data_IF_428721999737
#
_entry.id   IF_428721999737
#
_cell.length_a   1.000
_cell.length_b   1.000
_cell.length_c   1.000
_cell.angle_alpha   90.00
_cell.angle_beta   90.00
_cell.angle_gamma   90.00
#
_symmetry.space_group_name_H-M   'P 1'
#
loop_
_entity.id
_entity.type
_entity.pdbx_description
1 polymer ?
#
# COMPACT_ATOMS: atom_id res chain seq x y z
N UNK A 1 10.55 -0.92 6.72
CA UNK A 1 9.60 -0.76 7.77
C UNK A 1 9.49 0.23 7.26
N UNK A 2 7.94 0.99 7.29
CA UNK A 2 7.02 2.09 7.25
C UNK A 2 6.61 2.07 8.62
N UNK A 3 6.65 2.77 9.30
CA UNK A 3 6.07 3.60 10.43
C UNK A 3 4.88 5.08 10.57
N UNK A 4 3.92 4.48 10.69
CA UNK A 4 2.91 5.67 11.02
C UNK A 4 2.34 5.71 12.37
N UNK A 5 2.97 7.09 12.33
CA UNK A 5 2.69 7.63 14.15
C UNK A 5 2.17 9.00 14.09
N UNK A 6 1.21 9.18 13.51
CA UNK A 6 0.40 10.81 12.94
C UNK A 6 0.31 11.50 14.37
N UNK A 7 0.62 11.47 15.55
CA UNK A 7 0.05 11.84 17.16
C UNK A 7 0.63 12.47 17.87
N UNK A 8 2.44 11.84 17.48
CA UNK A 8 3.44 12.45 18.38
C UNK A 8 3.15 11.80 19.88
N UNK A 9 2.36 11.40 20.26
CA UNK A 9 2.08 10.24 21.47
C UNK A 9 3.07 9.25 21.65
N UNK A 10 3.41 8.72 20.61
CA UNK A 10 4.42 7.77 20.66
C UNK A 10 5.66 7.77 20.82
N UNK A 11 6.37 7.14 21.73
CA UNK A 11 7.99 7.74 21.73
C UNK A 11 8.85 7.35 20.33
N UNK A 12 9.71 8.23 20.31
CA UNK A 12 10.78 7.88 19.27
C UNK A 12 11.34 6.69 19.23
N UNK A 13 11.18 5.80 20.00
CA UNK A 13 11.93 4.26 20.22
C UNK A 13 10.96 3.30 19.20
N UNK A 14 9.24 3.11 19.73
CA UNK A 14 8.43 2.54 19.65
C UNK A 14 9.16 1.56 18.35
N UNK A 15 9.56 2.53 17.22
CA UNK A 15 10.04 1.70 15.78
C UNK A 15 11.01 0.20 16.24
N UNK A 16 11.79 0.44 16.94
CA UNK A 16 12.96 -0.47 17.57
C UNK A 16 12.37 -1.66 18.37
N UNK A 17 11.65 -1.02 19.68
CA UNK A 17 10.80 -1.97 19.83
C UNK A 17 10.08 -2.97 18.86
N UNK A 18 9.51 -2.47 18.48
CA UNK A 18 8.61 -3.01 17.17
C UNK A 18 9.37 -4.43 16.48
N UNK A 19 10.58 -3.64 15.84
CA UNK A 19 11.20 -4.55 15.02
C UNK A 19 12.23 -5.56 15.95
N UNK A 20 12.85 -5.47 17.03
CA UNK A 20 12.82 -6.55 18.20
C UNK A 20 12.36 -7.24 18.62
N UNK A 21 11.11 -6.79 19.07
CA UNK A 21 9.64 -7.87 19.67
C UNK A 21 9.38 -8.80 18.54
N UNK A 22 9.16 -8.43 17.53
CA UNK A 22 8.64 -8.98 15.97
C UNK A 22 9.96 -10.08 15.70
N UNK A 23 11.01 -9.51 15.47
CA UNK A 23 12.26 -10.63 15.52
C UNK A 23 12.50 -11.59 16.70
N UNK A 24 12.58 -11.55 17.40
CA UNK A 24 12.63 -12.52 18.65
C UNK A 24 11.29 -12.92 19.46
N UNK A 25 10.31 -12.87 18.77
CA UNK A 25 8.74 -13.26 19.35
C UNK A 25 8.77 -14.83 19.58
N UNK A 26 8.73 -15.02 20.72
CA UNK A 26 9.30 -16.46 21.43
C UNK A 26 7.77 -16.13 22.72
N UNK A 27 7.07 -15.59 22.27
CA UNK A 27 5.24 -15.89 23.36
C UNK A 27 4.71 -16.88 22.81
N UNK A 28 4.30 -17.68 23.68
CA UNK A 28 2.99 -18.86 23.66
C UNK A 28 3.68 -19.89 22.33
N UNK A 29 4.91 -20.05 22.32
CA UNK A 29 5.38 -20.96 21.55
C UNK A 29 5.32 -20.97 19.74
N UNK A 30 4.47 -19.71 19.99
CA UNK A 30 4.67 -19.20 18.30
C UNK A 30 5.87 -18.72 17.39
N UNK A 31 6.20 -19.07 16.15
CA UNK A 31 7.30 -18.33 15.72
C UNK A 31 7.44 -17.22 14.89
N UNK A 32 5.89 -16.73 14.51
CA UNK A 32 5.58 -15.44 13.95
C UNK A 32 5.10 -14.68 15.64
N UNK A 33 5.18 -13.13 15.24
CA UNK A 33 4.40 -12.63 15.77
C UNK A 33 2.98 -12.03 15.61
N UNK A 34 1.78 -12.40 16.23
CA UNK A 34 0.44 -11.52 15.82
C UNK A 34 0.45 -10.64 14.93
N UNK A 35 -0.60 -10.02 14.33
CA UNK A 35 -0.99 -8.73 13.59
C UNK A 35 -1.33 -7.52 14.27
N UNK A 36 -1.30 -7.77 15.92
CA UNK A 36 -2.16 -6.87 16.43
C UNK A 36 -0.97 -7.41 17.91
N UNK A 37 -0.17 -6.52 18.26
CA UNK A 37 -0.09 -6.71 20.18
C UNK A 37 0.32 -5.36 20.46
N UNK A 38 0.33 -5.65 22.10
CA UNK A 38 0.38 -4.19 23.12
C UNK A 38 1.71 -4.29 23.64
N UNK A 39 2.32 -3.37 23.53
CA UNK A 39 3.92 -3.48 24.55
C UNK A 39 3.38 -2.27 25.42
N UNK A 40 4.11 -1.77 26.69
CA UNK A 40 4.31 -0.73 27.18
C UNK A 40 2.80 0.41 27.56
N UNK A 41 1.48 -0.27 26.95
CA UNK A 41 0.48 0.65 26.51
C UNK A 41 0.66 1.44 25.27
N UNK A 42 1.33 0.93 24.36
CA UNK A 42 1.64 0.90 22.61
C UNK A 42 0.62 -0.50 22.29
N UNK A 43 -0.18 0.19 21.54
CA UNK A 43 -0.91 -0.96 20.68
C UNK A 43 0.00 -0.66 18.90
N UNK A 44 0.61 -2.00 18.70
CA UNK A 44 1.24 -2.67 17.55
C UNK A 44 0.21 -3.25 16.19
N UNK A 45 0.57 -2.28 15.15
CA UNK A 45 -0.45 -3.21 14.18
C UNK A 45 0.47 -3.25 13.09
N UNK A 46 0.39 -4.37 12.58
CA UNK A 46 1.57 -4.59 11.23
C UNK A 46 0.66 -5.31 10.22
N UNK A 47 1.44 -5.06 9.14
CA UNK A 47 0.79 -6.19 7.76
C UNK A 47 2.47 -6.43 6.90
N UNK A 48 2.52 -7.62 6.44
CA UNK A 48 3.94 -7.81 5.58
C UNK A 48 3.79 -7.86 4.25
N UNK A 49 3.75 -7.11 3.40
CA UNK A 49 3.34 -6.91 1.65
C UNK A 49 4.47 -7.23 1.44
N UNK A 50 4.61 -7.99 0.34
CA UNK A 50 5.71 -8.43 -0.38
C UNK A 50 7.33 -8.52 0.18
N UNK A 51 6.97 -8.94 1.55
CA UNK A 51 8.36 -9.16 2.48
C UNK A 51 8.49 -7.27 3.21
N UNK A 52 7.91 -6.08 3.43
CA UNK A 52 7.53 -5.63 3.74
C UNK A 52 6.84 -5.37 4.60
N UNK A 53 7.56 -4.52 6.41
CA UNK A 53 6.56 -4.70 6.98
C UNK A 53 5.96 -3.02 7.07
N UNK A 54 4.93 -2.74 7.31
CA UNK A 54 4.06 -1.75 7.29
C UNK A 54 3.53 -1.74 8.64
N UNK A 55 3.94 -0.31 9.68
CA UNK A 55 3.81 -0.86 10.50
C UNK A 55 2.40 0.89 11.61
N UNK A 56 1.61 0.42 12.24
CA UNK A 56 1.05 1.30 12.78
C UNK A 56 0.78 1.07 14.53
N UNK A 57 1.27 2.65 15.26
CA UNK A 57 1.42 2.66 16.36
C UNK A 57 0.87 3.46 16.97
N UNK A 58 -0.29 2.99 18.14
CA UNK A 58 -1.38 3.68 18.93
C UNK A 58 -1.48 3.92 20.13
N UNK A 59 -1.47 4.81 21.35
CA UNK A 59 -1.86 4.73 22.21
C UNK A 59 -3.39 4.65 22.61
N UNK A 60 -4.56 4.90 22.16
CA UNK A 60 -5.72 5.37 22.00
C UNK A 60 -6.38 3.90 21.54
N UNK A 61 -7.21 3.15 22.29
CA UNK A 61 -8.47 2.12 21.85
C UNK A 61 -8.75 2.11 20.42
N UNK A 62 -8.26 1.89 19.46
CA UNK A 62 -9.12 1.97 17.92
C UNK A 62 -9.13 0.56 17.48
N UNK A 63 -10.37 0.25 16.62
CA UNK A 63 -10.45 -0.92 16.37
C UNK A 63 -9.10 -1.59 15.31
N UNK A 64 -9.08 -2.66 15.76
CA UNK A 64 -8.07 -3.39 14.95
C UNK A 64 -8.27 -3.40 13.34
N UNK A 65 -9.77 -4.32 13.03
CA UNK A 65 -9.79 -4.62 11.71
C UNK A 65 -9.64 -2.90 10.76
N UNK A 66 -10.18 -1.59 11.53
CA UNK A 66 -9.97 -0.62 10.81
C UNK A 66 -8.35 -0.26 10.12
N UNK A 67 -7.39 -0.33 11.40
CA UNK A 67 -6.06 -0.36 11.53
C UNK A 67 -5.25 -0.88 10.15
N UNK A 68 -5.72 -2.47 10.42
CA UNK A 68 -5.12 -3.51 9.38
C UNK A 68 -5.78 -3.29 8.18
N UNK A 69 -6.82 -2.85 7.82
CA UNK A 69 -6.95 -2.38 6.41
C UNK A 69 -6.46 -1.23 5.63
N UNK A 70 -6.22 -0.43 6.84
CA UNK A 70 -5.48 0.90 6.35
C UNK A 70 -4.20 0.94 5.65
N UNK A 71 -3.68 -0.03 6.47
CA UNK A 71 -2.22 -0.68 6.18
C UNK A 71 -1.81 -1.10 4.89
N UNK A 72 -3.25 -2.48 4.42
CA UNK A 72 -2.95 -2.75 3.24
C UNK A 72 -3.40 -2.08 2.33
N UNK A 73 -4.53 -1.09 2.27
CA UNK A 73 -4.69 0.53 1.59
C UNK A 73 -3.52 0.75 1.45
N UNK A 74 -2.70 1.69 2.41
CA UNK A 74 -1.66 1.65 2.06
C UNK A 74 -0.60 1.69 0.96
N UNK A 75 -0.37 0.34 1.37
CA UNK A 75 0.70 -0.63 0.76
C UNK A 75 0.23 -0.62 -0.95
N UNK A 76 -1.28 -0.19 -1.01
CA UNK A 76 -1.56 -0.85 -2.58
C UNK A 76 -1.64 0.52 -2.98
N UNK A 77 -1.85 1.95 -2.27
CA UNK A 77 -1.93 3.52 -3.26
C UNK A 77 -0.33 3.13 -3.34
N UNK A 78 0.69 3.21 -2.58
CA UNK A 78 2.12 3.01 -2.62
C UNK A 78 2.30 2.04 -3.92
N UNK A 79 2.18 1.10 -4.32
CA UNK A 79 2.00 0.23 -5.31
C UNK A 79 1.49 0.74 -6.83
N UNK A 80 0.34 1.19 -6.10
CA UNK A 80 -0.23 2.06 -7.77
C UNK A 80 0.65 3.33 -8.12
N UNK A 81 1.08 3.57 -7.02
CA UNK A 81 1.82 4.73 -8.11
C UNK A 81 3.38 4.68 -8.23
N UNK A 82 4.06 3.91 -7.20
CA UNK A 82 5.44 3.14 -7.92
C UNK A 82 5.45 2.25 -8.76
N UNK A 83 4.52 1.82 -9.12
CA UNK A 83 4.53 0.73 -10.09
C UNK A 83 4.80 -0.45 -9.61
N UNK A 84 5.86 -0.91 -8.65
CA UNK A 84 5.91 -2.09 -8.11
C UNK A 84 6.51 -1.48 -6.67
N UNK A 85 5.84 -2.01 -5.66
CA UNK A 85 6.45 -2.38 -4.75
C UNK A 85 7.22 -3.33 -3.62
N UNK A 86 9.01 -2.47 -3.80
CA UNK A 86 10.01 -2.97 -3.10
C UNK A 86 10.61 -2.21 -2.22
N UNK A 87 11.65 -2.75 -1.55
CA UNK A 87 12.95 -1.86 -1.10
C UNK A 87 13.58 -1.25 -1.94
N UNK A 88 13.85 -0.71 -2.75
CA UNK A 88 14.82 -0.16 -4.00
C UNK A 88 13.48 1.21 -4.43
N UNK A 89 12.46 0.39 -4.71
CA UNK A 89 10.77 1.76 -5.32
C UNK A 89 10.66 2.40 -3.89
N UNK A 90 11.00 1.86 -3.20
CA UNK A 90 10.36 2.78 -1.80
C UNK A 90 11.47 3.69 -1.36
N UNK A 91 13.11 3.37 -1.59
CA UNK A 91 13.96 4.30 -1.42
C UNK A 91 14.49 5.29 -2.40
N UNK A 92 13.82 4.94 -3.75
CA UNK A 92 13.84 6.33 -4.84
C UNK A 92 12.42 6.90 -4.63
N UNK A 93 11.95 6.52 -4.20
CA UNK A 93 10.77 7.44 -4.40
C UNK A 93 10.53 7.88 -2.69
N UNK A 94 11.13 8.13 -1.49
CA UNK A 94 10.71 8.23 -0.36
C UNK A 94 9.82 9.68 -0.26
N UNK A 95 10.40 10.43 -0.89
CA UNK A 95 9.91 12.14 -1.07
C UNK A 95 8.12 11.99 -1.24
N UNK A 96 8.02 11.01 -2.36
CA UNK A 96 6.38 11.14 -2.95
C UNK A 96 5.86 9.94 -1.97
N UNK A 97 6.57 9.02 -1.16
CA UNK A 97 5.95 7.91 -0.27
C UNK A 97 5.42 9.11 1.12
N UNK A 98 6.09 9.74 1.37
CA UNK A 98 6.04 10.91 2.59
C UNK A 98 4.50 11.77 2.61
N UNK A 99 4.60 12.39 1.07
CA UNK A 99 3.26 12.84 0.53
C UNK A 99 2.14 12.51 0.55
N UNK A 100 2.66 11.28 -0.19
CA UNK A 100 1.40 10.00 -0.16
C UNK A 100 0.23 9.81 1.30
N UNK A 101 1.33 9.60 2.18
CA UNK A 101 1.28 9.01 3.89
C UNK A 101 0.41 10.44 4.32
N UNK A 102 1.14 12.05 3.78
CA UNK A 102 0.30 13.10 4.59
C UNK A 102 -1.18 13.39 4.08
N UNK A 103 -1.28 12.89 2.84
CA UNK A 103 -2.51 13.28 2.20
C UNK A 103 -3.54 11.76 2.58
N UNK A 104 -3.09 10.42 2.84
CA UNK A 104 -3.66 9.80 3.01
C UNK A 104 -4.72 9.92 4.98
N UNK A 105 -3.73 10.18 5.71
CA UNK A 105 -3.81 10.16 7.14
C UNK A 105 -3.60 11.83 7.65
N UNK A 106 -4.27 12.12 7.99
CA UNK A 106 -3.97 13.79 8.71
C UNK A 106 -4.32 13.40 10.26
N UNK A 107 -3.33 13.48 11.20
CA UNK A 107 -3.67 13.37 12.14
C UNK A 107 -4.35 12.47 12.97
N UNK A 108 -3.66 11.25 12.26
CA UNK A 108 -4.07 10.19 12.82
C UNK A 108 -5.97 9.61 12.18
N UNK A 109 -6.23 10.49 11.40
CA UNK A 109 -7.37 10.32 10.66
C UNK A 109 -7.57 10.36 9.31
N UNK A 110 -8.03 9.01 8.89
CA UNK A 110 -7.98 8.63 7.22
C UNK A 110 -8.84 9.68 6.61
N UNK A 111 -8.08 10.30 5.59
CA UNK A 111 -8.77 11.78 4.64
C UNK A 111 -9.55 10.67 3.30
N UNK A 112 -8.09 10.41 2.68
CA UNK A 112 -8.39 9.19 1.58
C UNK A 112 -7.94 8.20 1.42
N UNK A 113 -8.25 7.16 1.01
CA UNK A 113 -7.24 6.00 0.32
C UNK A 113 -7.99 5.44 -1.15
N UNK A 114 -8.23 6.63 -2.21
CA UNK A 114 -8.34 6.59 -3.37
C UNK A 114 -7.57 6.96 -4.50
N UNK A 115 -6.82 6.13 -5.31
CA UNK A 115 -6.00 6.44 -5.58
C UNK A 115 -5.73 7.63 -6.73
N UNK A 116 -7.10 7.71 -7.39
CA UNK A 116 -7.66 8.29 -8.84
C UNK A 116 -7.82 9.43 -7.82
N UNK A 117 -7.95 10.42 -6.64
CA UNK A 117 -8.68 11.43 -5.69
C UNK A 117 -7.36 11.72 -5.17
N UNK A 118 -5.86 10.72 -4.65
CA UNK A 118 -4.90 11.50 -4.30
C UNK A 118 -3.95 11.70 -5.58
N UNK A 119 -4.30 11.76 -6.90
CA UNK A 119 -3.39 12.45 -8.14
C UNK A 119 -3.73 13.84 -8.36
N UNK A 120 -4.89 14.57 -7.27
CA UNK A 120 -5.50 16.19 -7.94
C UNK A 120 -3.89 16.65 -6.49
N UNK A 121 -3.91 15.57 -5.55
CA UNK A 121 -3.26 16.22 -4.83
C UNK A 121 -1.78 15.82 -4.71
N UNK A 122 -1.10 15.14 -5.15
CA UNK A 122 0.14 14.70 -4.93
C UNK A 122 1.11 15.30 -6.06
N UNK A 123 2.10 16.03 -5.84
CA UNK A 123 2.68 16.85 -7.14
C UNK A 123 4.05 15.69 -7.42
N UNK A 124 4.94 14.87 -6.74
CA UNK A 124 5.58 14.61 -7.02
C UNK A 124 5.43 12.85 -7.77
N UNK A 125 6.37 13.07 -9.15
CA UNK A 125 6.19 12.24 -9.97
C UNK A 125 6.82 10.87 -9.84
N UNK A 126 6.50 9.47 -9.91
CA UNK A 126 7.25 8.52 -9.63
C UNK A 126 8.41 8.34 -10.40
N UNK A 127 9.86 7.95 -9.86
CA UNK A 127 10.86 7.00 -10.85
C UNK A 127 10.53 5.45 -10.64
N UNK A 128 10.12 5.58 -11.71
CA UNK A 128 10.00 3.94 -12.40
C UNK A 128 11.41 3.13 -12.23
N UNK A 129 11.02 2.29 -11.04
CA UNK A 129 12.31 1.49 -10.72
C UNK A 129 11.62 -0.13 -11.76
N UNK A 130 12.41 -0.07 -12.99
CA UNK A 130 12.42 -1.11 -13.48
C UNK A 130 12.35 -2.08 -13.51
N UNK A 131 11.02 -3.23 -12.91
CA UNK A 131 11.33 -4.25 -12.53
C UNK A 131 11.86 -5.76 -13.48
N UNK A 132 12.25 -4.91 -14.67
CA UNK A 132 12.58 -5.91 -15.25
C UNK A 132 13.77 -5.36 -16.35
N UNK A 133 15.31 -5.61 -16.39
CA UNK A 133 16.56 -5.71 -17.13
C UNK A 133 16.16 -6.66 -17.67
N UNK A 134 15.09 -7.26 -18.85
CA UNK A 134 14.99 -7.97 -19.68
C UNK A 134 15.82 -6.45 -20.87
N UNK A 135 16.95 -6.61 -21.12
CA UNK A 135 17.34 -6.07 -22.11
C UNK A 135 16.68 -6.87 -23.46
N UNK A 136 15.64 -6.24 -24.39
CA UNK A 136 15.39 -6.19 -25.45
C UNK A 136 16.34 -6.40 -26.36
N UNK A 137 17.16 -7.31 -26.69
CA UNK A 137 18.11 -7.77 -27.49
C UNK A 137 17.20 -8.27 -28.49
N UNK A 138 16.55 -7.56 -29.02
CA UNK A 138 15.84 -7.90 -30.21
C UNK A 138 15.65 -6.52 -31.52
N UNK A 139 15.86 -7.09 -32.95
CA UNK A 139 15.64 -5.77 -34.20
C UNK A 139 14.31 -4.65 -33.79
N UNK A 140 13.32 -5.60 -33.19
CA UNK A 140 11.94 -4.98 -32.80
C UNK A 140 12.19 -3.55 -31.40
N UNK A 141 13.21 -3.42 -31.04
CA UNK A 141 13.50 -2.20 -29.88
C UNK A 141 13.44 -1.67 -30.74
N UNK A 142 13.77 -0.83 -31.98
CA UNK A 142 13.72 0.36 -33.22
C UNK A 142 12.58 1.15 -32.93
N UNK A 143 11.63 -0.06 -33.37
CA UNK A 143 10.30 1.20 -34.01
C UNK A 143 9.39 0.60 -32.53
N UNK A 144 9.75 1.04 -31.40
CA UNK A 144 8.88 1.31 -30.53
C UNK A 144 9.05 3.13 -30.31
N UNK A 145 8.83 4.19 -31.08
CA UNK A 145 8.70 5.44 -30.97
C UNK A 145 7.42 5.90 -30.61
N UNK A 146 7.06 6.25 -29.05
CA UNK A 146 6.15 7.20 -28.96
C UNK A 146 4.39 6.62 -28.88
N UNK A 147 4.45 5.33 -28.05
CA UNK A 147 3.05 5.49 -27.51
C UNK A 147 3.20 5.30 -26.25
N UNK A 148 3.10 6.35 -25.21
CA UNK A 148 2.53 6.07 -24.01
C UNK A 148 0.96 5.41 -23.61
N UNK A 149 0.77 4.16 -23.92
CA UNK A 149 -0.43 3.78 -23.48
C UNK A 149 -0.26 3.65 -21.83
N UNK A 150 -1.38 4.60 -21.47
CA UNK A 150 -1.67 4.32 -20.08
C UNK A 150 -1.86 2.84 -19.52
N UNK A 151 -1.48 1.94 -18.99
CA UNK A 151 -2.47 0.65 -18.54
C UNK A 151 -3.78 0.81 -18.24
N UNK A 152 -4.50 0.22 -18.73
CA UNK A 152 -6.03 0.75 -19.07
C UNK A 152 -6.58 0.31 -17.21
N UNK A 153 -6.20 1.42 -16.69
CA UNK A 153 -7.32 1.56 -15.23
C UNK A 153 -8.78 1.30 -15.19
N UNK A 154 -9.50 0.81 -16.28
CA UNK A 154 -10.92 1.12 -16.89
C UNK A 154 -11.60 0.03 -16.05
N UNK A 155 -10.79 -1.25 -15.39
CA UNK A 155 -11.99 -2.45 -14.61
C UNK A 155 -11.63 -2.07 -12.74
N UNK A 156 -11.21 -1.20 -12.33
CA UNK A 156 -11.34 -0.49 -11.07
C UNK A 156 -11.47 0.85 -10.78
N UNK A 157 -12.65 1.22 -11.54
CA UNK A 157 -13.19 2.77 -11.57
C UNK A 157 -14.38 2.24 -10.65
N UNK A 158 -14.46 2.76 -9.60
CA UNK A 158 -15.78 2.95 -8.73
C UNK A 158 -16.76 3.34 -9.37
N UNK A 159 -18.00 2.98 -9.43
CA UNK A 159 -19.11 3.42 -10.22
C UNK A 159 -19.60 4.85 -9.48
N UNK A 160 -19.04 5.02 -8.13
CA UNK A 160 -19.20 6.57 -7.71
C UNK A 160 -18.55 7.99 -7.82
N UNK A 161 -17.41 7.32 -8.55
CA UNK A 161 -16.47 8.58 -9.33
C UNK A 161 -17.26 8.93 -10.74
N UNK A 162 -18.31 10.31 -10.21
CA UNK A 162 -19.03 10.82 -11.24
C UNK A 162 -17.66 12.25 -11.83
N UNK A 163 -17.08 12.47 -12.67
CA UNK A 163 -16.17 13.11 -13.51
C UNK A 163 -16.56 14.11 -14.43
N UNK A 164 -16.70 15.58 -13.97
CA UNK A 164 -17.75 16.20 -14.56
C UNK A 164 -17.27 16.84 -16.16
N UNK A 165 -16.40 15.87 -16.80
CA UNK A 165 -16.06 16.48 -17.83
C UNK A 165 -15.68 15.70 -18.69
N UNK A 166 -15.55 14.05 -18.56
CA UNK A 166 -15.11 13.20 -19.94
C UNK A 166 -15.92 12.74 -20.52
N UNK A 167 -16.11 12.26 -21.70
CA UNK A 167 -16.91 11.91 -23.05
C UNK A 167 -17.55 10.67 -22.05
N UNK A 168 -18.62 10.44 -21.96
CA UNK A 168 -19.79 9.73 -21.33
C UNK A 168 -19.50 8.38 -22.38
N UNK A 169 -18.52 7.58 -22.25
CA UNK A 169 -18.54 6.18 -22.83
C UNK A 169 -19.80 5.50 -21.75
N UNK A 170 -20.25 5.16 -22.53
CA UNK A 170 -21.78 4.38 -22.04
C UNK A 170 -21.42 2.83 -21.91
N UNK A 171 -20.46 2.41 -21.53
CA UNK A 171 -19.95 1.17 -21.67
C UNK A 171 -19.57 0.71 -20.38
N UNK A 172 -20.59 -0.46 -20.16
CA UNK A 172 -20.39 -1.14 -18.86
C UNK A 172 -19.42 -2.57 -18.78
N UNK A 173 -18.03 -2.79 -18.41
CA UNK A 173 -17.54 -4.19 -18.64
C UNK A 173 -17.44 -4.94 -17.52
N UNK A 174 -18.20 -6.33 -17.74
CA UNK A 174 -18.59 -6.98 -16.42
C UNK A 174 -17.84 -8.15 -16.48
N UNK A 175 -16.79 -8.31 -15.92
CA UNK A 175 -16.14 -9.64 -15.88
C UNK A 175 -17.10 -10.71 -14.15
N UNK A 176 -17.24 -11.66 -14.67
CA UNK A 176 -17.90 -12.80 -13.73
C UNK A 176 -16.49 -13.47 -13.28
N UNK A 177 -16.03 -13.79 -12.14
CA UNK A 177 -15.09 -14.74 -11.60
C UNK A 177 -15.75 -15.36 -10.67
N UNK A 178 -15.90 -16.93 -10.79
CA UNK A 178 -16.13 -17.71 -9.87
C UNK A 178 -14.85 -18.47 -9.74
N UNK A 179 -14.88 -18.54 -8.11
CA UNK A 179 -14.05 -19.09 -6.91
C UNK A 179 -14.75 -20.53 -6.32
N UNK A 180 -14.11 -21.27 -6.49
CA UNK A 180 -14.63 -22.44 -6.10
C UNK A 180 -13.54 -23.38 -5.02
N UNK A 181 -13.78 -23.26 -3.97
CA UNK A 181 -12.76 -23.43 -2.97
C UNK A 181 -13.80 -24.87 -2.41
N UNK A 182 -13.07 -25.92 -2.40
CA UNK A 182 -13.46 -27.27 -1.63
C UNK A 182 -12.83 -27.75 -1.19
N UNK A 183 -12.75 -28.09 0.00
CA UNK A 183 -12.01 -28.74 1.37
C UNK A 183 -12.62 -30.33 1.49
N UNK A 184 -11.79 -31.33 0.74
CA UNK A 184 -12.38 -32.71 1.39
C UNK A 184 -11.99 -33.48 2.74
N UNK A 185 -12.78 -33.53 3.52
CA UNK A 185 -12.01 -34.59 4.55
C UNK A 185 -12.73 -36.03 4.32
N UNK A 186 -11.61 -37.10 5.05
CA UNK A 186 -12.13 -38.22 4.53
C UNK A 186 -13.54 -38.40 5.55
#
# INVERSE_FOLDING_TARGET
MIVIADRGEVAKGSAEIFFRKVKFWKEDGQEEAPPVFNVDGVNYFHVKVVGLLFVATTRVNVSPSLVLELLQRIARVIKDYLGVLSEDSLRKNFVLVYELLDEVIDFGYVQTTSTEVLKSYVFNEPIVVDAARLQPLGPAAIFMQGTKRMPGTAVTKSVVANEPGGRKREEIFVDIIEKISVTFSS
#
